data_IF_590331656209
#
_entry.id   IF_590331656209
#
_cell.length_a   1.000
_cell.length_b   1.000
_cell.length_c   1.000
_cell.angle_alpha   90.00
_cell.angle_beta   90.00
_cell.angle_gamma   90.00
#
_symmetry.space_group_name_H-M   'P 1'
#
loop_
_entity.id
_entity.type
_entity.pdbx_description
1 polymer ?
#
# COMPACT_ATOMS: atom_id res chain seq x y z
N UNK A 1 -11.13 26.68 -24.53
CA UNK A 1 -9.94 25.91 -23.70
C UNK A 1 -10.41 26.79 -22.42
N UNK A 2 -10.33 26.30 -21.30
CA UNK A 2 -11.22 26.83 -20.18
C UNK A 2 -10.60 25.66 -18.83
N UNK A 3 -9.46 26.45 -18.35
CA UNK A 3 -8.98 25.40 -17.49
C UNK A 3 -9.45 26.01 -16.24
N UNK A 4 -10.06 24.88 -15.45
CA UNK A 4 -11.16 24.74 -14.59
C UNK A 4 -10.48 24.23 -13.27
N UNK A 5 -9.92 25.38 -12.11
CA UNK A 5 -8.71 25.10 -11.36
C UNK A 5 -9.43 25.18 -10.04
N UNK A 6 -9.61 23.39 -9.61
CA UNK A 6 -10.39 23.48 -8.13
C UNK A 6 -9.56 24.20 -6.86
N UNK A 7 -10.48 24.60 -6.33
CA UNK A 7 -9.88 25.53 -5.28
C UNK A 7 -9.19 24.97 -4.18
N UNK A 8 -8.22 25.54 -3.92
CA UNK A 8 -7.39 25.32 -2.56
C UNK A 8 -8.30 25.99 -1.03
N UNK A 9 -9.09 25.20 -0.19
CA UNK A 9 -9.51 25.84 0.89
C UNK A 9 -8.76 26.02 1.52
N UNK A 10 -8.54 27.86 2.09
CA UNK A 10 -7.75 28.04 3.21
C UNK A 10 -8.30 27.62 4.59
N UNK A 11 -7.64 27.52 5.46
CA UNK A 11 -7.93 27.22 7.15
C UNK A 11 -8.45 28.05 7.79
N UNK A 12 -9.53 28.38 8.34
CA UNK A 12 -10.18 29.24 9.21
C UNK A 12 -10.17 28.46 10.62
N UNK A 13 -8.98 29.87 11.62
CA UNK A 13 -9.58 30.13 12.68
C UNK A 13 -8.03 30.08 13.45
N UNK A 14 -7.58 31.73 13.89
CA UNK A 14 -7.10 31.98 15.03
C UNK A 14 -7.00 32.09 16.12
N UNK A 15 -6.68 31.10 17.24
CA UNK A 15 -6.96 30.48 18.86
C UNK A 15 -6.30 30.04 19.30
N UNK A 16 -5.13 30.47 20.17
CA UNK A 16 -4.05 29.52 21.08
C UNK A 16 -3.74 28.05 20.08
N UNK A 17 -2.25 28.13 20.83
CA UNK A 17 -1.63 27.08 19.83
C UNK A 17 -1.93 25.77 20.18
N UNK A 18 -2.65 25.09 19.44
CA UNK A 18 -2.51 23.22 18.98
C UNK A 18 -2.36 23.08 17.56
N UNK A 19 -1.20 23.08 17.71
CA UNK A 19 -0.69 22.14 15.67
C UNK A 19 -1.47 21.34 15.08
N UNK A 20 -2.36 21.06 14.78
CA UNK A 20 -3.11 19.79 14.29
C UNK A 20 -2.20 18.64 13.51
N UNK A 21 -1.22 19.32 13.01
CA UNK A 21 0.16 18.92 11.57
C UNK A 21 1.15 18.08 11.98
N UNK A 22 1.79 18.06 13.08
CA UNK A 22 2.74 17.82 13.31
C UNK A 22 3.37 16.37 12.55
N UNK A 23 2.24 15.15 12.71
CA UNK A 23 2.74 13.15 12.90
C UNK A 23 2.56 13.79 11.16
N UNK A 24 2.13 14.62 10.59
CA UNK A 24 1.86 14.47 9.04
C UNK A 24 3.06 15.05 8.30
N UNK A 25 3.41 16.13 8.75
CA UNK A 25 4.41 16.73 8.13
C UNK A 25 6.16 15.82 8.94
N UNK A 26 5.89 15.15 9.70
CA UNK A 26 6.98 14.31 10.07
C UNK A 26 6.89 12.77 9.54
N UNK A 27 5.83 12.05 9.31
CA UNK A 27 6.27 10.61 8.27
C UNK A 27 6.18 10.78 6.73
N UNK A 28 5.89 12.53 6.67
CA UNK A 28 6.33 12.92 5.04
C UNK A 28 7.66 13.27 4.72
N UNK A 29 7.90 14.05 5.47
CA UNK A 29 9.22 14.41 5.41
C UNK A 29 10.67 12.91 5.55
N UNK A 30 10.45 12.35 6.78
CA UNK A 30 10.90 11.60 6.74
C UNK A 30 10.59 10.03 5.68
N UNK A 31 9.93 9.84 5.12
CA UNK A 31 9.37 9.40 3.66
C UNK A 31 10.63 9.93 2.63
N UNK A 32 10.27 11.51 2.38
CA UNK A 32 10.90 12.12 1.33
C UNK A 32 12.36 11.85 1.58
N UNK A 33 13.09 11.93 2.67
CA UNK A 33 14.09 11.81 3.04
C UNK A 33 14.87 10.23 2.49
N UNK A 34 14.05 9.45 3.28
CA UNK A 34 14.44 7.63 2.69
C UNK A 34 14.32 7.81 1.28
N UNK A 35 13.84 8.08 0.27
CA UNK A 35 13.76 8.29 -1.40
C UNK A 35 14.71 8.73 -1.67
N UNK A 36 14.88 10.29 -1.36
CA UNK A 36 15.85 11.07 -1.69
C UNK A 36 17.56 10.44 -1.19
N UNK A 37 17.56 9.72 0.02
CA UNK A 37 18.92 9.50 0.12
C UNK A 37 19.64 8.62 -0.75
N UNK A 38 21.03 9.82 -0.43
CA UNK A 38 21.97 9.86 -1.63
C UNK A 38 22.85 8.50 -0.52
N UNK A 39 23.26 8.78 0.17
CA UNK A 39 24.29 8.17 1.31
C UNK A 39 23.32 6.12 1.30
N UNK A 40 21.91 6.06 1.55
CA UNK A 40 21.78 5.11 1.45
C UNK A 40 20.15 4.75 0.73
N UNK A 41 20.50 4.65 -1.10
CA UNK A 41 19.76 5.04 -2.19
C UNK A 41 18.64 3.58 -1.79
N UNK A 42 17.49 4.15 -1.75
CA UNK A 42 16.38 3.59 -1.89
C UNK A 42 16.12 2.42 -2.47
N UNK A 43 15.85 1.27 -2.50
CA UNK A 43 16.24 -0.09 -3.79
C UNK A 43 15.07 0.39 -4.74
N UNK A 44 13.78 1.07 -4.40
CA UNK A 44 13.35 1.21 -5.60
C UNK A 44 13.18 2.44 -6.51
N UNK A 45 14.19 2.18 -7.76
CA UNK A 45 14.39 3.55 -8.56
C UNK A 45 13.21 3.87 -9.03
N UNK A 46 12.29 3.11 -9.55
CA UNK A 46 10.74 3.89 -9.67
C UNK A 46 10.00 4.92 -8.58
N UNK A 47 10.14 4.28 -7.58
CA UNK A 47 9.62 5.01 -6.30
C UNK A 47 10.14 6.50 -6.66
N UNK A 48 11.70 6.75 -6.14
CA UNK A 48 12.36 7.65 -5.77
C UNK A 48 12.03 8.52 -7.03
N UNK A 49 11.75 7.83 -8.31
CA UNK A 49 11.78 8.97 -9.81
C UNK A 49 10.50 9.06 -9.75
N UNK A 50 9.23 8.59 -8.92
CA UNK A 50 7.88 9.11 -9.03
C UNK A 50 7.98 10.63 -8.18
N UNK A 51 8.94 10.23 -7.00
CA UNK A 51 8.97 11.33 -6.30
C UNK A 51 9.36 12.97 -6.81
N UNK A 52 10.25 12.45 -7.36
CA UNK A 52 10.97 13.43 -8.11
C UNK A 52 9.95 14.26 -9.46
N UNK A 53 9.44 13.31 -9.86
CA UNK A 53 8.61 14.09 -10.98
C UNK A 53 6.92 14.26 -10.26
N UNK A 54 7.16 14.51 -8.94
CA UNK A 54 5.60 14.36 -8.75
C UNK A 54 4.30 13.96 -9.01
N UNK A 55 4.83 12.70 -9.38
CA UNK A 55 3.74 11.33 -9.93
C UNK A 55 3.87 10.24 -8.33
N UNK A 56 3.64 10.81 -6.67
CA UNK A 56 3.11 10.62 -5.58
C UNK A 56 1.76 11.33 -5.30
N UNK A 57 0.89 10.52 -4.93
CA UNK A 57 -0.26 10.88 -4.12
C UNK A 57 -0.28 10.46 -3.38
N UNK A 58 -0.67 11.82 -2.31
CA UNK A 58 -0.77 11.21 -0.89
C UNK A 58 -2.35 11.57 -0.19
N UNK A 59 -2.13 10.78 0.97
CA UNK A 59 -3.70 10.77 1.77
C UNK A 59 -3.29 10.54 3.32
N UNK A 60 -4.12 10.77 4.07
CA UNK A 60 -3.93 10.64 5.40
C UNK A 60 -5.27 9.82 6.22
N UNK A 61 -4.76 9.15 6.98
CA UNK A 61 -5.84 8.33 7.68
C UNK A 61 -5.41 8.69 9.41
N UNK A 62 -6.97 8.89 9.92
CA UNK A 62 -6.40 8.83 11.16
C UNK A 62 -6.42 7.33 12.28
N UNK A 63 -6.91 6.25 11.78
CA UNK A 63 -7.00 5.16 12.37
C UNK A 63 -7.05 4.36 11.11
N UNK A 64 -6.50 3.27 11.07
CA UNK A 64 -6.63 1.79 10.25
C UNK A 64 -7.38 1.14 10.67
N UNK A 65 -8.42 1.40 11.56
CA UNK A 65 -9.43 0.79 12.51
C UNK A 65 -10.57 1.25 12.63
N UNK A 66 -10.74 2.89 12.12
CA UNK A 66 -11.98 3.49 12.25
C UNK A 66 -11.98 3.11 10.64
N UNK A 67 -13.98 2.77 10.78
CA UNK A 67 -14.83 2.95 9.50
C UNK A 67 -14.65 4.54 8.73
N UNK A 68 -15.01 5.82 9.08
CA UNK A 68 -14.63 7.16 8.82
C UNK A 68 -13.28 7.50 8.35
N UNK A 69 -12.47 7.04 9.00
CA UNK A 69 -11.46 7.29 8.37
C UNK A 69 -11.00 6.27 7.09
N UNK A 70 -10.90 5.27 6.90
CA UNK A 70 -11.07 4.20 5.78
C UNK A 70 -12.26 4.98 5.25
N UNK A 71 -13.53 5.61 5.24
CA UNK A 71 -14.39 5.96 4.17
C UNK A 71 -13.37 7.23 3.26
N UNK A 72 -12.79 7.97 4.55
CA UNK A 72 -12.09 8.91 3.82
C UNK A 72 -10.81 8.56 2.72
N UNK A 73 -10.12 7.38 3.47
CA UNK A 73 -9.19 6.71 2.46
C UNK A 73 -9.76 6.13 1.02
N UNK A 74 -10.89 5.64 1.27
CA UNK A 74 -11.91 5.51 -0.27
C UNK A 74 -12.32 5.87 -0.58
N UNK A 75 -12.63 7.13 -0.68
CA UNK A 75 -13.11 8.63 -1.28
C UNK A 75 -11.82 9.00 -2.11
N UNK A 76 -10.41 9.26 -1.47
CA UNK A 76 -9.21 9.92 -1.98
C UNK A 76 -8.58 8.61 -2.61
N UNK A 77 -8.40 7.41 -2.63
CA UNK A 77 -8.29 6.49 -3.44
C UNK A 77 -8.51 6.79 -4.91
N UNK A 78 -9.97 6.31 -4.95
CA UNK A 78 -11.36 6.35 -5.54
C UNK A 78 -10.89 7.95 -6.71
N UNK A 79 -10.51 8.82 -6.01
CA UNK A 79 -10.02 10.06 -7.13
C UNK A 79 -8.93 9.68 -7.81
N UNK A 80 -7.63 9.35 -6.70
CA UNK A 80 -6.58 8.91 -7.65
C UNK A 80 -6.74 7.99 -8.65
N UNK A 81 -7.49 7.35 -8.67
CA UNK A 81 -7.94 5.86 -9.99
C UNK A 81 -8.73 6.51 -10.86
N UNK A 82 -9.04 7.60 -10.63
CA UNK A 82 -9.89 8.32 -11.53
C UNK A 82 -8.75 9.10 -12.50
N UNK A 83 -7.94 9.26 -12.01
CA UNK A 83 -6.76 10.55 -12.64
C UNK A 83 -5.82 9.59 -12.49
N UNK A 84 -4.97 8.91 -12.03
CA UNK A 84 -3.81 8.27 -12.21
C UNK A 84 -2.75 7.59 -14.15
N UNK A 85 -4.25 8.12 -15.09
CA UNK A 85 -3.34 7.58 -15.90
C UNK A 85 -2.92 8.99 -16.84
N UNK A 86 -3.46 10.31 -16.06
CA UNK A 86 -2.76 11.36 -16.59
C UNK A 86 -1.91 11.80 -15.78
N UNK A 87 -1.32 10.96 -14.97
CA UNK A 87 -0.05 11.23 -14.20
C UNK A 87 1.15 10.94 -15.16
N UNK A 88 1.18 9.66 -15.70
CA UNK A 88 1.96 8.78 -16.36
C UNK A 88 2.16 7.66 -15.57
N UNK A 89 3.03 6.95 -16.01
CA UNK A 89 3.66 5.80 -15.43
C UNK A 89 4.14 6.21 -14.32
N UNK A 90 5.18 6.69 -14.12
CA UNK A 90 6.17 6.97 -12.71
C UNK A 90 4.70 7.25 -11.89
N UNK A 91 3.53 6.41 -11.19
CA UNK A 91 2.92 7.28 -10.21
C UNK A 91 2.65 6.13 -9.09
N UNK A 92 2.26 6.69 -8.03
CA UNK A 92 1.63 6.43 -6.76
C UNK A 92 0.80 6.67 -5.89
N UNK A 93 0.17 5.99 -5.39
CA UNK A 93 -1.02 6.82 -4.18
C UNK A 93 0.02 6.34 -3.03
N UNK A 94 0.17 7.03 -1.82
CA UNK A 94 0.59 6.29 -0.48
C UNK A 94 -0.40 7.30 0.35
N UNK A 95 -1.06 6.30 0.83
CA UNK A 95 -1.74 6.57 2.53
C UNK A 95 -0.98 6.18 3.42
N UNK A 96 -0.63 7.57 4.18
CA UNK A 96 0.01 7.38 6.18
C UNK A 96 -1.15 7.23 6.97
N UNK A 97 -1.16 6.54 7.56
CA UNK A 97 -1.61 6.50 8.72
C UNK A 97 -0.84 7.17 10.40
N UNK A 98 -1.82 7.29 10.86
CA UNK A 98 -1.05 8.44 12.12
C UNK A 98 -0.78 7.47 13.36
N UNK A 99 0.58 7.95 13.60
CA UNK A 99 1.43 6.90 14.47
C UNK A 99 0.44 6.22 15.94
N UNK A 100 0.45 5.07 16.14
CA UNK A 100 -0.22 5.38 17.21
C UNK A 100 1.03 5.72 18.69
N UNK A 101 0.62 6.18 19.96
CA UNK A 101 1.36 6.69 20.86
C UNK A 101 1.98 5.25 21.37
N UNK A 102 1.97 4.09 21.26
CA UNK A 102 3.02 3.19 21.87
C UNK A 102 3.60 2.55 20.76
N UNK A 103 4.83 1.93 20.67
CA UNK A 103 5.04 0.77 19.72
C UNK A 103 4.50 -0.12 19.47
N UNK A 104 3.89 -1.10 18.26
CA UNK A 104 3.39 -2.12 18.30
C UNK A 104 3.97 -3.44 17.72
N UNK A 105 3.52 -4.28 18.00
CA UNK A 105 3.97 -5.76 17.25
C UNK A 105 4.15 -5.73 15.24
N UNK A 106 4.93 -6.54 15.09
CA UNK A 106 4.50 -6.42 13.37
C UNK A 106 3.17 -7.22 12.73
N UNK A 107 2.40 -8.32 13.54
CA UNK A 107 1.23 -8.58 13.55
C UNK A 107 0.66 -7.83 13.85
N UNK A 108 0.12 -6.77 14.37
CA UNK A 108 -1.08 -5.28 14.66
C UNK A 108 -0.49 -4.93 13.31
N UNK A 109 0.50 -4.28 13.04
CA UNK A 109 0.45 -3.55 11.33
C UNK A 109 -0.03 -4.54 9.74
N UNK A 110 0.12 -6.18 10.27
CA UNK A 110 -0.10 -7.03 9.47
C UNK A 110 -1.54 -6.81 9.34
N UNK A 111 -2.28 -7.16 10.62
CA UNK A 111 -4.17 -7.70 11.02
C UNK A 111 -4.41 -5.93 10.01
N UNK A 112 -4.32 -4.66 11.01
CA UNK A 112 -4.93 -3.68 10.48
C UNK A 112 -4.21 -3.42 8.94
N UNK A 113 -3.24 -3.47 8.20
CA UNK A 113 -3.21 -3.74 6.78
C UNK A 113 -4.60 -4.49 5.87
N UNK A 114 -4.67 -5.83 6.31
CA UNK A 114 -5.72 -6.70 5.94
C UNK A 114 -6.74 -6.26 6.23
N UNK A 115 -7.04 -5.22 7.46
CA UNK A 115 -8.12 -4.82 7.53
C UNK A 115 -8.60 -3.84 6.24
N UNK A 116 -7.64 -3.15 6.54
CA UNK A 116 -8.26 -1.89 5.36
C UNK A 116 -8.22 -2.33 3.82
N UNK A 117 -7.44 -3.43 3.67
CA UNK A 117 -7.54 -4.06 2.25
C UNK A 117 -9.70 -4.97 2.22
N UNK A 118 -9.45 -5.15 2.82
CA UNK A 118 -11.14 -5.94 2.99
C UNK A 118 -11.68 -4.84 3.03
N UNK A 119 -11.93 -3.73 3.98
CA UNK A 119 -12.53 -2.73 3.97
C UNK A 119 -12.82 -1.59 2.48
N UNK A 120 -11.55 -1.76 1.88
CA UNK A 120 -11.65 -1.17 0.35
C UNK A 120 -12.27 -2.06 -0.68
N UNK A 121 -12.62 -3.22 -0.15
CA UNK A 121 -13.09 -4.03 -1.52
C UNK A 121 -14.27 -4.12 -1.40
N UNK A 122 -14.61 -3.81 0.17
CA UNK A 122 -16.28 -3.99 0.60
C UNK A 122 -17.04 -2.97 0.50
N UNK A 123 -16.28 -1.83 0.06
CA UNK A 123 -16.48 -0.30 0.00
C UNK A 123 -16.23 0.16 -1.64
N UNK A 124 -15.66 -0.99 -2.24
CA UNK A 124 -15.45 -0.20 -3.40
C UNK A 124 -16.58 0.16 -4.72
N UNK A 125 -16.53 1.11 -5.51
CA UNK A 125 -17.40 1.35 -6.43
C UNK A 125 -18.09 1.02 -7.39
N UNK A 126 -16.77 -0.04 -7.27
CA UNK A 126 -16.81 -0.84 -8.99
C UNK A 126 -16.83 -1.99 -8.22
N UNK A 127 -17.64 -3.10 -9.88
CA UNK A 127 -17.23 -4.30 -9.33
C UNK A 127 -15.83 -4.75 -10.00
N UNK A 128 -15.90 -5.54 -9.44
CA UNK A 128 -14.06 -6.76 -9.18
C UNK A 128 -14.14 -6.54 -10.85
N UNK A 129 -12.81 -6.92 -11.36
CA UNK A 129 -12.01 -6.96 -12.82
C UNK A 129 -12.77 -8.06 -13.28
N UNK A 130 -13.30 -8.29 -14.67
CA UNK A 130 -13.81 -9.75 -15.20
C UNK A 130 -12.41 -10.71 -15.31
N UNK A 131 -11.12 -10.09 -16.11
CA UNK A 131 -10.20 -10.72 -16.40
C UNK A 131 -9.40 -10.78 -15.02
N UNK A 132 -9.69 -10.55 -13.75
CA UNK A 132 -8.77 -10.99 -12.37
C UNK A 132 -9.52 -11.76 -12.04
N UNK A 133 -8.78 -13.02 -11.24
CA UNK A 133 -9.68 -14.15 -10.82
C UNK A 133 -9.78 -13.46 -9.48
N UNK A 134 -11.10 -14.29 -8.79
CA UNK A 134 -11.39 -13.94 -7.18
C UNK A 134 -10.99 -14.93 -6.50
N UNK A 135 -10.49 -16.05 -6.90
CA UNK A 135 -9.54 -16.58 -5.97
C UNK A 135 -8.30 -16.24 -5.49
N UNK A 136 -7.58 -16.25 -4.45
CA UNK A 136 -6.72 -15.65 -3.85
C UNK A 136 -5.55 -16.57 -4.29
N UNK A 137 -5.81 -18.00 -3.99
CA UNK A 137 -4.49 -18.76 -4.22
C UNK A 137 -4.04 -18.76 -6.26
N UNK A 138 -4.99 -17.98 -7.33
CA UNK A 138 -5.09 -18.01 -8.72
C UNK A 138 -3.93 -17.23 -8.78
N UNK A 139 -2.52 -17.25 -9.89
CA UNK A 139 -1.42 -16.91 -9.84
C UNK A 139 -1.46 -15.22 -10.42
N UNK A 140 -3.05 -15.66 -10.76
CA UNK A 140 -3.65 -13.96 -11.60
C UNK A 140 -4.27 -13.16 -10.45
N UNK A 141 -4.47 -13.77 -9.41
CA UNK A 141 -5.07 -12.63 -8.26
C UNK A 141 -4.36 -11.82 -8.07
N UNK A 142 -5.16 -10.46 -8.18
CA UNK A 142 -4.41 -9.56 -7.38
C UNK A 142 -5.69 -8.07 -6.83
N UNK A 143 -5.09 -7.68 -5.76
CA UNK A 143 -6.18 -6.95 -4.93
C UNK A 143 -6.41 -5.72 -6.12
N UNK A 144 -7.78 -5.79 -6.49
CA UNK A 144 -8.46 -4.57 -7.00
C UNK A 144 -8.99 -3.83 -6.36
N UNK A 145 -9.10 -2.57 -7.33
CA UNK A 145 -9.83 -1.56 -6.44
C UNK A 145 -10.59 -0.59 -7.51
N UNK A 146 -11.81 -0.06 -7.57
CA UNK A 146 -11.97 0.86 -8.44
C UNK A 146 -11.94 -0.22 -10.03
N UNK A 147 -12.49 -1.29 -10.39
CA UNK A 147 -12.09 -1.92 -11.63
C UNK A 147 -10.95 -2.26 -12.04
N UNK A 148 -10.20 -2.00 -11.42
CA UNK A 148 -8.09 -2.13 -12.05
C UNK A 148 -7.52 -2.61 -10.88
N UNK A 149 -6.75 -4.03 -11.17
CA UNK A 149 -5.97 -4.64 -10.60
C UNK A 149 -5.05 -3.23 -9.71
N UNK A 150 -4.61 -3.75 -8.82
CA UNK A 150 -3.60 -2.63 -7.98
C UNK A 150 -2.61 -3.66 -6.81
N UNK A 151 -1.17 -3.27 -7.57
CA UNK A 151 -0.51 -3.98 -6.40
C UNK A 151 -0.30 -3.07 -5.46
N UNK A 152 0.01 -3.64 -4.30
CA UNK A 152 -0.09 -3.12 -2.63
C UNK A 152 1.19 -3.02 -2.11
N UNK A 153 1.44 -2.10 -1.16
CA UNK A 153 3.24 -2.27 -0.36
C UNK A 153 2.43 -1.89 0.97
N UNK A 154 2.83 -2.40 2.24
CA UNK A 154 2.74 -1.99 3.77
C UNK A 154 4.15 -1.82 3.87
N UNK A 155 4.68 -0.72 4.44
CA UNK A 155 5.67 -0.41 5.66
C UNK A 155 5.01 -0.14 6.86
N UNK A 156 6.23 -0.20 7.56
CA UNK A 156 5.48 0.07 9.05
C UNK A 156 6.63 0.01 10.46
N UNK A 157 6.35 1.06 11.36
CA UNK A 157 8.21 1.09 12.12
C UNK A 157 7.86 0.08 12.82
N UNK A 158 7.67 -1.02 12.84
CA UNK A 158 8.17 -2.11 13.59
C UNK A 158 9.25 -3.02 12.49
N UNK A 159 9.31 -3.05 11.00
CA UNK A 159 10.26 -3.59 10.44
C UNK A 159 11.64 -2.92 10.71
N UNK A 160 12.59 -3.52 11.21
CA UNK A 160 13.96 -3.72 11.52
C UNK A 160 15.11 -4.17 10.64
N UNK A 161 14.90 -5.24 10.03
CA UNK A 161 15.90 -5.81 9.59
C UNK A 161 15.45 -5.62 7.97
N UNK A 162 14.16 -5.91 7.70
CA UNK A 162 13.78 -5.44 6.47
C UNK A 162 13.54 -3.97 6.25
N UNK A 163 14.50 -3.32 5.76
CA UNK A 163 14.88 -1.47 5.88
C UNK A 163 13.89 -1.06 4.70
N UNK A 164 14.04 -1.92 3.74
CA UNK A 164 12.65 -1.65 2.49
C UNK A 164 11.38 -1.22 2.57
N UNK A 165 11.20 -2.07 3.99
CA UNK A 165 9.63 -2.19 4.55
C UNK A 165 9.24 -1.34 5.71
N UNK A 166 10.68 -0.81 6.21
CA UNK A 166 10.43 0.41 7.32
C UNK A 166 9.65 1.92 6.75
N UNK A 167 9.36 2.31 7.89
CA UNK A 167 8.62 3.76 7.65
C UNK A 167 8.79 4.65 9.35
N UNK A 168 8.61 5.52 9.22
CA UNK A 168 8.29 6.11 10.79
C UNK A 168 6.72 6.70 11.40
N UNK A 169 5.22 5.85 10.33
CA UNK A 169 4.54 5.50 10.48
C UNK A 169 4.00 4.19 9.75
N UNK A 170 3.14 3.85 10.02
CA UNK A 170 2.38 2.77 8.79
C UNK A 170 2.02 3.30 6.98
N UNK A 171 2.40 2.95 6.13
CA UNK A 171 1.76 3.18 5.26
C UNK A 171 1.55 2.02 3.98
N UNK A 172 0.84 2.63 3.06
CA UNK A 172 0.43 1.86 2.58
C UNK A 172 0.47 2.24 1.25
N UNK A 173 0.91 2.02 0.07
CA UNK A 173 1.37 2.56 -1.06
C UNK A 173 0.33 1.30 -2.28
N UNK A 174 0.08 2.25 -3.20
CA UNK A 174 -0.98 1.37 -4.18
C UNK A 174 -0.70 1.82 -5.50
N UNK A 175 -0.28 0.92 -6.52
CA UNK A 175 0.12 1.24 -7.45
C UNK A 175 -0.58 0.41 -8.56
N UNK A 176 -1.30 1.03 -9.77
CA UNK A 176 -2.18 0.04 -10.70
C UNK A 176 -1.67 -0.64 -11.16
N UNK A 177 -2.08 -1.61 -11.76
CA UNK A 177 -0.76 -2.64 -12.19
C UNK A 177 -0.12 -2.25 -13.34
N UNK A 178 -1.32 -1.61 -14.44
CA UNK A 178 -1.00 -0.39 -15.40
C UNK A 178 0.64 0.00 -15.33
N UNK A 179 1.02 1.10 -14.35
CA UNK A 179 2.16 1.53 -13.64
C UNK A 179 3.38 0.24 -14.38
N UNK A 180 3.04 -0.90 -14.44
CA UNK A 180 4.04 -1.92 -14.39
C UNK A 180 4.32 -2.59 -16.18
N UNK A 181 3.34 -2.08 -16.85
CA UNK A 181 3.65 -2.52 -18.44
C UNK A 181 4.81 -2.27 -18.91
N UNK A 182 4.99 -3.06 -19.87
CA UNK A 182 6.52 -3.25 -20.35
C UNK A 182 7.45 -3.27 -19.18
N UNK A 183 6.96 -3.70 -18.27
CA UNK A 183 7.97 -3.97 -16.87
C UNK A 183 7.68 -5.57 -16.38
N UNK A 184 7.56 -6.24 -17.49
CA UNK A 184 6.76 -7.79 -17.08
C UNK A 184 8.18 -8.57 -16.99
N UNK A 185 8.10 -9.40 -16.26
CA UNK A 185 9.26 -10.62 -15.88
C UNK A 185 9.98 -11.01 -17.06
N UNK A 186 9.35 -11.50 -18.21
CA UNK A 186 9.56 -11.80 -19.26
C UNK A 186 10.12 -11.02 -20.36
N UNK A 187 9.92 -9.21 -20.19
CA UNK A 187 10.51 -8.54 -20.93
C UNK A 187 11.86 -8.39 -20.43
N UNK A 188 13.30 -7.90 -21.51
CA UNK A 188 14.41 -7.53 -21.30
C UNK A 188 14.24 -6.08 -20.23
N UNK A 189 13.41 -5.26 -20.40
CA UNK A 189 13.35 -3.96 -19.50
C UNK A 189 13.04 -4.73 -18.38
N UNK A 190 11.93 -5.21 -17.90
CA UNK A 190 11.65 -5.97 -16.60
C UNK A 190 12.46 -6.92 -16.00
N UNK A 191 13.14 -7.37 -16.22
CA UNK A 191 14.28 -8.59 -15.98
C UNK A 191 15.50 -7.48 -15.81
N UNK A 192 15.76 -6.79 -16.37
CA UNK A 192 16.83 -5.50 -15.75
C UNK A 192 16.70 -4.97 -14.75
N UNK A 193 15.31 -4.30 -14.76
CA UNK A 193 14.93 -3.85 -13.73
C UNK A 193 15.29 -4.53 -12.06
N UNK A 194 14.62 -5.77 -12.11
CA UNK A 194 14.34 -6.68 -10.89
C UNK A 194 15.47 -6.87 -10.81
N UNK A 195 16.53 -6.83 -11.64
CA UNK A 195 18.11 -7.60 -11.30
C UNK A 195 18.55 -5.69 -10.28
N UNK A 196 18.24 -5.10 -11.17
CA UNK A 196 18.93 -4.03 -10.03
C UNK A 196 18.23 -3.15 -8.88
N UNK A 197 16.59 -3.81 -8.87
CA UNK A 197 16.07 -3.44 -7.29
C UNK A 197 16.50 -4.74 -6.31
N UNK A 198 17.10 -6.25 -6.84
CA UNK A 198 17.31 -7.36 -5.88
C UNK A 198 18.45 -6.88 -5.45
N UNK A 199 19.67 -6.64 -6.43
CA UNK A 199 20.99 -6.39 -6.07
C UNK A 199 20.99 -4.66 -4.86
N UNK A 200 20.37 -4.01 -5.23
CA UNK A 200 19.43 -2.83 -4.50
C UNK A 200 19.47 -3.04 -2.71
N UNK A 201 18.60 -4.27 -2.57
CA UNK A 201 17.75 -4.77 -1.03
C UNK A 201 18.76 -5.51 -0.89
N UNK A 202 20.04 -6.49 -1.40
CA UNK A 202 20.71 -6.99 -0.63
C UNK A 202 22.08 -5.94 -0.06
N UNK A 203 21.82 -4.57 -0.47
CA UNK A 203 23.00 -3.90 0.04
C UNK A 203 21.80 -2.68 1.34
N UNK A 204 20.92 -2.95 1.25
CA UNK A 204 19.75 -1.99 2.47
C UNK A 204 18.97 -2.67 3.10
N UNK A 205 18.97 -4.10 3.10
CA UNK A 205 17.95 -4.79 4.11
C UNK A 205 19.09 -5.60 5.00
N UNK A 206 18.95 -5.81 5.97
CA UNK A 206 20.06 -6.76 7.21
C UNK A 206 19.31 -8.13 6.76
N UNK A 207 18.49 -8.43 5.73
CA UNK A 207 17.88 -9.77 5.33
C UNK A 207 17.97 -10.35 4.27
N UNK A 208 18.35 -11.39 3.40
CA UNK A 208 18.06 -11.25 2.17
C UNK A 208 16.62 -10.77 1.96
N UNK A 209 16.45 -10.73 0.28
CA UNK A 209 15.42 -10.62 -0.58
C UNK A 209 14.75 -11.62 -0.49
N UNK A 210 13.35 -11.62 0.41
CA UNK A 210 12.03 -12.47 0.50
C UNK A 210 11.91 -13.24 -0.49
N UNK A 211 11.51 -14.79 -0.43
CA UNK A 211 11.25 -15.60 -1.48
C UNK A 211 9.87 -15.73 -2.24
N UNK A 212 9.00 -14.47 -1.34
CA UNK A 212 7.69 -14.30 -2.25
C UNK A 212 7.64 -12.84 -3.66
N UNK A 213 9.36 -12.66 -3.15
CA UNK A 213 9.46 -11.55 -4.77
C UNK A 213 9.17 -11.97 -5.82
N UNK A 214 8.45 -12.43 -6.42
CA UNK A 214 8.55 -13.12 -7.73
C UNK A 214 7.77 -12.31 -9.13
N UNK A 215 7.39 -13.15 -10.02
CA UNK A 215 6.82 -12.35 -10.91
C UNK A 215 5.07 -12.68 -11.10
N UNK A 216 4.92 -11.53 -11.20
CA UNK A 216 2.96 -11.94 -11.47
C UNK A 216 2.67 -12.81 -12.62
N UNK A 217 1.60 -13.65 -12.35
CA UNK A 217 1.47 -14.27 -13.16
C UNK A 217 2.35 -16.14 -13.08
N UNK A 218 2.81 -15.95 -12.45
CA UNK A 218 4.17 -17.50 -12.34
C UNK A 218 3.11 -18.48 -11.34
N UNK A 219 3.43 -19.84 -12.12
CA UNK A 219 2.76 -20.90 -10.98
C UNK A 219 2.66 -20.72 -9.79
N UNK A 220 3.61 -20.93 -9.47
CA UNK A 220 4.54 -20.60 -8.14
C UNK A 220 4.25 -19.47 -7.08
N UNK A 221 4.02 -18.32 -7.88
CA UNK A 221 3.54 -16.85 -7.04
C UNK A 221 2.45 -16.54 -6.79
N UNK A 222 1.96 -15.58 -5.67
CA UNK A 222 1.28 -14.80 -5.59
C UNK A 222 1.13 -13.73 -5.03
N UNK A 223 0.64 -13.10 -5.77
CA UNK A 223 0.57 -11.49 -5.47
C UNK A 223 1.03 -10.89 -4.14
N UNK A 224 -0.01 -11.59 -3.70
CA UNK A 224 -0.85 -11.07 -2.04
C UNK A 224 0.63 -11.68 -0.96
N UNK A 225 1.30 -12.49 -0.94
CA UNK A 225 2.28 -12.64 -0.15
C UNK A 225 3.05 -11.53 -0.61
N UNK A 226 3.42 -10.94 -1.11
CA UNK A 226 4.47 -9.39 -1.05
C UNK A 226 4.04 -8.55 -1.16
N UNK A 227 2.76 -8.49 -0.36
CA UNK A 227 2.04 -7.12 -0.11
C UNK A 227 2.13 -6.70 1.43
N UNK A 228 2.75 -7.90 1.85
CA UNK A 228 3.29 -7.48 3.87
C UNK A 228 4.05 -8.58 4.18
N UNK A 229 5.68 -8.20 4.23
CA UNK A 229 6.69 -8.92 4.43
C UNK A 229 6.59 -8.84 5.83
N UNK A 230 7.36 -10.22 6.29
CA UNK A 230 7.56 -10.81 7.67
C UNK A 230 9.26 -9.73 7.85
N UNK A 231 9.49 -9.08 8.54
CA UNK A 231 10.45 -8.35 8.79
C UNK A 231 11.59 -9.44 9.12
N UNK A 232 11.88 -10.22 9.18
CA UNK A 232 13.23 -11.65 9.24
C UNK A 232 12.77 -12.69 8.03
N UNK A 233 13.87 -13.11 7.81
CA UNK A 233 13.83 -14.37 6.72
C UNK A 233 12.86 -15.35 7.25
N UNK A 234 11.82 -14.68 6.60
CA UNK A 234 10.92 -16.40 7.66
C UNK A 234 10.19 -16.87 6.11
N UNK A 235 9.79 -18.24 6.37
CA UNK A 235 9.26 -18.80 5.27
C UNK A 235 7.24 -17.57 4.83
N UNK A 236 7.31 -18.02 4.01
CA UNK A 236 5.72 -17.24 2.74
C UNK A 236 4.81 -17.50 3.84
N UNK A 237 3.48 -16.94 4.21
CA UNK A 237 2.80 -17.03 5.15
C UNK A 237 1.80 -18.44 4.49
N UNK A 238 1.19 -19.31 4.86
CA UNK A 238 0.67 -20.70 3.67
C UNK A 238 -0.73 -20.24 3.14
N UNK A 239 -1.88 -19.08 3.82
CA UNK A 239 -2.80 -18.68 3.46
C UNK A 239 -2.71 -17.62 3.06
N UNK A 240 -3.32 -17.06 2.18
CA UNK A 240 -3.91 -15.05 1.97
C UNK A 240 -5.00 -14.83 3.34
N UNK A 241 -4.93 -13.88 4.27
CA UNK A 241 -5.39 -13.29 5.47
C UNK A 241 -6.58 -12.57 4.22
N UNK A 242 -6.38 -11.97 3.18
CA UNK A 242 -7.49 -11.21 2.15
C UNK A 242 -9.49 -12.15 3.03
N UNK A 243 -9.40 -13.17 2.90
CA UNK A 243 -10.61 -14.16 3.55
C UNK A 243 -10.59 -14.41 5.24
N UNK A 244 -9.62 -14.39 5.44
CA UNK A 244 -10.09 -14.65 6.95
C UNK A 244 -10.71 -14.25 7.15
N UNK A 245 -11.23 -13.25 7.63
CA UNK A 245 -12.20 -12.53 9.01
C UNK A 245 -13.53 -12.40 8.45
N UNK A 246 -13.49 -13.36 7.21
CA UNK A 246 -15.06 -13.33 6.80
C UNK A 246 -16.02 -14.64 7.71
N UNK A 247 -15.38 -15.01 7.80
CA UNK A 247 -15.89 -16.37 8.61
C UNK A 247 -15.91 -16.57 10.49
N UNK A 248 -15.21 -15.26 10.84
CA UNK A 248 -15.39 -14.98 12.56
C UNK A 248 -16.80 -14.02 12.99
N UNK A 249 -17.24 -13.43 11.83
CA UNK A 249 -17.94 -11.93 11.91
C UNK A 249 -19.40 -12.52 12.00
N UNK A 250 -19.97 -13.97 11.46
CA UNK A 250 -21.11 -14.66 11.27
C UNK A 250 -21.72 -15.73 12.27
N UNK A 251 -20.86 -15.62 13.67
CA UNK A 251 -21.23 -16.76 14.43
C UNK A 251 -22.17 -16.18 16.04
N UNK A 252 -22.22 -14.48 15.82
CA UNK A 252 -22.80 -14.17 17.15
C UNK A 252 -23.97 -12.80 16.67
N UNK A 253 -25.01 -13.70 16.11
CA UNK A 253 -26.30 -12.69 15.67
C UNK A 253 -27.24 -14.04 15.93
N UNK A 254 -27.64 -15.09 16.81
CA UNK A 254 -28.62 -15.91 16.51
C UNK A 254 -29.37 -15.72 17.92
N UNK A 255 -30.04 -15.10 18.61
CA UNK A 255 -30.29 -15.34 19.81
C UNK A 255 -31.77 -15.39 19.31
N UNK A 256 -32.42 -16.65 18.90
CA UNK A 256 -33.95 -16.78 18.75
C UNK A 256 -34.51 -16.34 19.90
N UNK A 257 -35.69 -16.44 18.85
CA UNK A 257 -37.11 -15.92 19.77
C UNK A 257 -37.58 -17.04 19.85
N UNK A 258 -38.24 -17.45 21.15
CA UNK A 258 -39.21 -18.86 21.23
C UNK A 258 -39.68 -18.64 22.57
N UNK A 259 -41.02 -18.76 22.91
CA UNK A 259 -41.99 -18.67 24.04
C UNK A 259 -42.13 -17.76 24.70
#
# INVERSE_FOLDING_TARGET
MTHATIPAGDPVGAGAADTPHTWRAEVLGAFVADLRSRRSPFPCTFGAAALERGGLKFAWVEDARDDESLLGLRTALSAYMGTYRTLGKLTSFVAFFRPPPLDRPIAAYEHDFWRVLRFLHRHDPSDWPEDIPTEVEDPRWEFSFCGEPVFVVCNTPAHRQRRSRRSRGMLITFQPRWVFEGLEGHTPRGRAAREVIRRRLDSYDDVPAHASLGNYGEPENREWRQYFLPDADESPPGRCPFHAAARGERSTGGLSHAA
#
